data_IF_360311461202
#
_entry.id   IF_360311461202
#
_cell.length_a   1.000
_cell.length_b   1.000
_cell.length_c   1.000
_cell.angle_alpha   90.00
_cell.angle_beta   90.00
_cell.angle_gamma   90.00
#
_symmetry.space_group_name_H-M   'P 1'
#
loop_
_entity.id
_entity.type
_entity.pdbx_description
1 polymer ?
#
# COMPACT_ATOMS: atom_id res chain seq x y z
N UNK A 1 25.33 -9.35 -19.70
CA UNK A 1 26.53 -8.54 -20.22
C UNK A 1 27.69 -9.08 -20.54
N UNK A 2 28.15 -9.81 -19.05
CA UNK A 2 29.70 -10.39 -19.17
C UNK A 2 30.04 -11.56 -20.60
N UNK A 3 28.92 -12.59 -20.80
CA UNK A 3 29.08 -12.90 -21.94
C UNK A 3 28.87 -12.50 -23.65
N UNK A 4 28.59 -11.27 -23.17
CA UNK A 4 28.27 -10.26 -24.62
C UNK A 4 29.79 -9.31 -25.05
N UNK A 5 30.09 -9.01 -23.84
CA UNK A 5 31.71 -8.51 -23.48
C UNK A 5 32.88 -9.36 -24.21
N UNK A 6 32.55 -11.36 -23.94
CA UNK A 6 33.70 -11.89 -24.66
C UNK A 6 33.76 -12.24 -25.83
N UNK A 7 32.51 -11.18 -26.83
CA UNK A 7 32.71 -11.44 -28.13
C UNK A 7 32.53 -9.86 -28.78
N UNK A 8 32.93 -9.17 -27.83
CA UNK A 8 32.66 -7.50 -28.72
C UNK A 8 33.95 -6.97 -28.61
N UNK A 9 34.41 -6.69 -30.17
CA UNK A 9 36.13 -6.83 -30.03
C UNK A 9 36.57 -5.29 -30.42
N UNK A 10 35.42 -4.71 -30.25
CA UNK A 10 35.22 -3.13 -30.28
C UNK A 10 35.21 -2.42 -29.23
N UNK A 11 33.99 -2.94 -28.86
CA UNK A 11 34.12 -2.49 -27.42
C UNK A 11 35.01 -2.35 -26.32
N UNK A 12 35.19 -4.15 -26.45
CA UNK A 12 36.78 -4.15 -24.97
C UNK A 12 37.50 -3.21 -25.48
N UNK A 13 37.90 -2.90 -26.87
CA UNK A 13 39.19 -2.27 -27.14
C UNK A 13 39.07 -0.40 -25.96
N UNK A 14 37.75 -0.32 -26.43
CA UNK A 14 37.36 1.21 -25.84
C UNK A 14 38.06 0.74 -24.23
N UNK A 15 37.03 -0.32 -23.58
CA UNK A 15 36.86 -0.69 -22.21
C UNK A 15 38.27 -0.44 -21.60
N UNK A 16 39.55 -1.31 -22.40
CA UNK A 16 40.37 -1.46 -21.64
C UNK A 16 41.32 -0.22 -22.18
N UNK A 17 41.33 0.42 -22.34
CA UNK A 17 41.95 1.79 -22.85
C UNK A 17 41.69 2.86 -21.64
N UNK A 18 42.01 2.73 -20.58
CA UNK A 18 41.64 4.00 -19.17
C UNK A 18 42.48 5.26 -19.34
N UNK A 19 43.55 5.11 -20.10
CA UNK A 19 44.44 6.55 -20.17
C UNK A 19 43.42 7.46 -21.31
N UNK A 20 42.99 6.80 -22.78
CA UNK A 20 41.96 7.58 -23.30
C UNK A 20 41.00 8.05 -23.28
N UNK A 21 39.82 6.67 -22.16
CA UNK A 21 38.71 7.01 -22.30
C UNK A 21 38.29 6.73 -20.89
N UNK A 22 38.93 7.63 -19.88
CA UNK A 22 38.46 7.58 -18.21
C UNK A 22 37.33 7.53 -17.85
N UNK A 23 36.08 7.82 -18.57
CA UNK A 23 34.62 8.46 -18.15
C UNK A 23 33.93 8.07 -19.92
N UNK A 24 32.43 7.50 -19.94
CA UNK A 24 31.78 7.81 -20.74
C UNK A 24 31.80 9.02 -21.35
N UNK A 25 31.92 10.41 -20.61
CA UNK A 25 32.09 11.47 -21.41
C UNK A 25 33.31 11.18 -22.74
N UNK A 26 34.09 10.99 -22.04
CA UNK A 26 35.35 10.75 -23.10
C UNK A 26 35.33 9.93 -24.40
N UNK A 27 34.21 8.50 -24.07
CA UNK A 27 33.84 7.83 -25.32
C UNK A 27 33.14 8.89 -26.14
N UNK A 28 32.17 9.71 -25.46
CA UNK A 28 30.61 10.06 -26.14
C UNK A 28 31.62 11.59 -27.05
N UNK A 29 32.97 11.90 -26.71
CA UNK A 29 33.69 12.78 -27.27
C UNK A 29 34.80 12.19 -29.00
N UNK A 30 34.47 10.93 -29.12
CA UNK A 30 35.15 10.48 -30.07
C UNK A 30 33.99 10.08 -30.80
N UNK A 31 33.70 9.70 -31.93
CA UNK A 31 32.30 9.72 -33.34
C UNK A 31 32.89 8.36 -33.16
N UNK A 32 33.86 7.25 -33.14
CA UNK A 32 34.51 6.10 -33.66
C UNK A 32 33.99 5.21 -32.14
N UNK A 33 34.30 5.79 -30.89
CA UNK A 33 34.35 5.17 -30.15
C UNK A 33 32.71 5.05 -29.32
N UNK A 34 32.05 5.83 -29.63
CA UNK A 34 30.46 6.40 -29.10
C UNK A 34 29.38 5.58 -29.58
N UNK A 35 29.85 5.22 -30.90
CA UNK A 35 29.12 3.80 -31.30
C UNK A 35 28.59 2.52 -30.67
N UNK A 36 29.56 2.51 -30.09
CA UNK A 36 30.03 1.09 -29.29
C UNK A 36 28.78 1.06 -27.52
N UNK A 37 28.60 2.55 -27.50
CA UNK A 37 28.51 2.57 -26.01
C UNK A 37 26.86 3.71 -26.16
N UNK A 38 25.94 3.83 -27.52
CA UNK A 38 24.86 4.51 -27.32
C UNK A 38 23.97 3.67 -26.07
N UNK A 39 23.21 5.40 -25.66
CA UNK A 39 22.14 4.30 -24.29
C UNK A 39 22.78 3.58 -22.54
N UNK A 40 24.44 3.74 -22.65
CA UNK A 40 24.89 3.35 -21.59
C UNK A 40 24.85 4.68 -20.86
N UNK A 41 24.70 4.49 -19.79
CA UNK A 41 25.25 5.29 -18.54
C UNK A 41 26.53 5.44 -17.67
N UNK A 42 27.13 6.41 -17.45
CA UNK A 42 28.27 6.11 -16.68
C UNK A 42 28.18 4.90 -15.75
N UNK A 43 27.21 4.54 -15.00
CA UNK A 43 27.68 3.81 -13.60
C UNK A 43 27.78 2.35 -14.62
N UNK A 44 26.92 2.05 -15.63
CA UNK A 44 26.94 1.00 -16.45
C UNK A 44 28.07 0.47 -17.34
N UNK A 45 28.90 2.09 -17.74
CA UNK A 45 30.38 1.71 -18.53
C UNK A 45 31.36 1.45 -17.83
N UNK A 46 31.13 2.24 -16.38
CA UNK A 46 31.85 1.59 -15.75
C UNK A 46 32.22 -0.02 -15.13
N UNK A 47 30.80 -0.38 -14.75
CA UNK A 47 30.49 -1.67 -14.20
C UNK A 47 31.04 -2.66 -15.65
N UNK A 48 30.64 -2.42 -16.57
CA UNK A 48 31.13 -2.96 -17.88
C UNK A 48 33.12 -2.98 -18.58
N UNK A 49 33.31 -2.28 -17.50
CA UNK A 49 35.11 -2.09 -17.15
C UNK A 49 35.28 -3.58 -16.22
N UNK A 50 34.82 -3.25 -15.50
CA UNK A 50 34.82 -3.99 -13.99
C UNK A 50 34.63 -5.10 -14.31
N UNK A 51 33.35 -5.69 -15.26
CA UNK A 51 33.15 -7.01 -15.57
C UNK A 51 33.49 -7.50 -16.70
N UNK A 52 34.97 -6.60 -17.43
CA UNK A 52 35.90 -7.25 -18.57
C UNK A 52 37.55 -7.65 -17.57
N UNK A 53 37.65 -6.71 -16.88
CA UNK A 53 38.72 -7.38 -15.82
C UNK A 53 38.41 -8.64 -15.20
N UNK A 54 37.19 -8.54 -14.71
CA UNK A 54 36.60 -10.15 -13.59
C UNK A 54 37.03 -10.72 -15.20
N UNK A 55 36.04 -11.02 -16.49
CA UNK A 55 36.55 -11.63 -17.01
C UNK A 55 37.95 -12.48 -17.38
N UNK A 56 38.89 -11.49 -17.30
CA UNK A 56 40.45 -12.17 -17.50
C UNK A 56 41.30 -12.49 -16.64
N UNK A 57 40.39 -12.13 -15.04
CA UNK A 57 40.97 -13.16 -13.97
C UNK A 57 41.25 -14.08 -14.01
N UNK A 58 41.73 -14.93 -13.97
CA UNK A 58 42.21 -16.22 -14.04
C UNK A 58 41.86 -17.15 -12.64
N UNK A 59 41.44 -15.87 -11.62
CA UNK A 59 41.09 -16.37 -10.36
C UNK A 59 39.86 -16.03 -9.88
N UNK A 60 38.78 -17.11 -9.22
CA UNK A 60 37.85 -16.40 -8.51
C UNK A 60 36.38 -16.53 -9.40
N UNK A 61 35.99 -15.77 -9.31
CA UNK A 61 34.69 -15.21 -10.16
C UNK A 61 34.83 -15.01 -11.72
N UNK A 62 36.22 -15.08 -12.25
CA UNK A 62 36.47 -14.93 -13.72
C UNK A 62 37.09 -16.49 -13.93
N UNK A 63 37.69 -17.23 -12.81
CA UNK A 63 37.91 -18.81 -13.20
C UNK A 63 36.37 -19.53 -13.52
N UNK A 64 35.59 -19.13 -12.70
CA UNK A 64 34.49 -19.81 -12.30
C UNK A 64 33.47 -19.57 -14.13
N UNK A 65 33.47 -17.83 -14.18
CA UNK A 65 32.80 -17.82 -15.48
C UNK A 65 33.63 -18.16 -16.82
N UNK A 66 35.00 -18.62 -17.00
CA UNK A 66 35.43 -19.36 -17.89
C UNK A 66 35.26 -20.58 -17.70
N UNK A 67 35.00 -21.56 -16.82
CA UNK A 67 34.57 -23.04 -16.88
C UNK A 67 33.03 -23.12 -16.90
N UNK A 68 32.95 -22.24 -16.34
CA UNK A 68 30.98 -22.34 -17.00
C UNK A 68 30.58 -22.19 -18.44
N UNK A 69 31.40 -21.28 -19.44
CA UNK A 69 31.15 -20.63 -20.34
C UNK A 69 32.45 -21.01 -21.75
N UNK A 70 33.28 -21.62 -21.10
CA UNK A 70 34.51 -22.41 -22.13
C UNK A 70 34.98 -21.15 -22.14
N UNK A 71 35.25 -20.15 -22.11
CA UNK A 71 36.21 -19.01 -22.81
C UNK A 71 37.69 -19.15 -21.91
N UNK A 72 38.62 -18.51 -23.05
CA UNK A 72 38.30 -17.63 -24.61
C UNK A 72 37.86 -18.41 -25.63
N UNK A 73 36.99 -17.76 -26.05
CA UNK A 73 36.33 -18.30 -26.99
C UNK A 73 37.60 -18.14 -28.54
N UNK A 74 37.39 -19.28 -29.59
CA UNK A 74 38.01 -18.84 -30.60
C UNK A 74 37.72 -17.51 -31.38
N UNK A 75 37.85 -17.15 -32.35
CA UNK A 75 37.39 -15.89 -33.40
C UNK A 75 36.45 -16.75 -34.00
N UNK A 76 36.25 -17.83 -34.26
CA UNK A 76 35.10 -18.25 -35.36
C UNK A 76 34.04 -18.19 -34.63
N UNK A 77 34.20 -18.69 -32.90
CA UNK A 77 33.30 -19.13 -32.31
C UNK A 77 32.77 -17.36 -31.89
N UNK A 78 33.42 -16.61 -31.95
CA UNK A 78 33.11 -14.81 -31.26
C UNK A 78 32.16 -14.63 -32.67
N UNK A 79 32.99 -14.76 -33.75
CA UNK A 79 31.52 -14.60 -34.97
C UNK A 79 30.50 -14.95 -34.80
N UNK A 80 29.97 -16.46 -34.83
CA UNK A 80 29.24 -16.54 -34.87
C UNK A 80 27.89 -16.23 -33.91
N UNK A 81 28.13 -16.37 -32.61
CA UNK A 81 27.42 -16.53 -31.02
C UNK A 81 27.59 -14.49 -31.58
N UNK A 82 27.88 -13.52 -32.01
CA UNK A 82 28.09 -12.29 -31.87
C UNK A 82 26.54 -11.96 -31.71
N UNK A 83 26.49 -11.70 -33.02
CA UNK A 83 24.69 -11.81 -33.08
C UNK A 83 23.63 -12.48 -32.37
N UNK A 84 23.52 -13.69 -32.17
CA UNK A 84 22.60 -13.95 -31.24
C UNK A 84 22.87 -13.41 -29.42
N UNK A 85 24.03 -13.52 -29.36
CA UNK A 85 24.09 -12.66 -27.84
C UNK A 85 24.01 -10.91 -28.15
N UNK A 86 24.01 -10.68 -28.86
CA UNK A 86 23.48 -9.01 -29.13
C UNK A 86 21.67 -9.03 -28.78
N UNK A 87 21.28 -9.58 -29.38
CA UNK A 87 19.52 -10.30 -29.61
C UNK A 87 19.09 -10.15 -28.04
N UNK A 88 19.98 -11.31 -27.55
CA UNK A 88 19.53 -11.48 -26.13
C UNK A 88 19.78 -10.50 -25.32
N UNK A 89 20.83 -9.88 -25.55
CA UNK A 89 21.53 -9.10 -24.49
C UNK A 89 20.17 -7.52 -24.86
N UNK A 90 19.41 -7.46 -26.31
CA UNK A 90 18.27 -6.54 -26.50
C UNK A 90 17.03 -6.92 -26.09
N UNK A 91 16.52 -8.40 -25.95
CA UNK A 91 15.35 -8.80 -25.21
C UNK A 91 15.99 -8.75 -23.75
N UNK A 92 16.97 -8.83 -22.91
CA UNK A 92 16.92 -8.69 -21.72
C UNK A 92 16.61 -7.22 -21.19
N UNK A 93 17.48 -6.61 -21.90
CA UNK A 93 16.95 -5.11 -21.30
C UNK A 93 15.15 -4.32 -21.70
N UNK A 94 14.75 -5.01 -22.48
CA UNK A 94 13.84 -4.64 -23.06
C UNK A 94 12.76 -5.56 -21.88
N UNK A 95 13.05 -6.76 -21.04
CA UNK A 95 12.08 -7.42 -20.16
C UNK A 95 12.49 -6.91 -19.39
N UNK A 96 13.93 -6.33 -18.88
CA UNK A 96 14.15 -5.53 -17.44
C UNK A 96 13.41 -4.62 -17.22
N UNK A 97 13.20 -3.64 -18.62
CA UNK A 97 12.86 -2.08 -18.90
C UNK A 97 11.31 -2.40 -18.50
N UNK A 98 10.53 -3.36 -18.78
CA UNK A 98 9.20 -3.75 -18.31
C UNK A 98 8.83 -4.59 -17.17
N UNK A 99 9.50 -5.09 -16.36
CA UNK A 99 9.71 -5.46 -15.34
C UNK A 99 9.48 -4.35 -14.14
N UNK A 100 10.67 -3.46 -14.59
CA UNK A 100 10.88 -2.62 -13.40
C UNK A 100 9.68 -1.14 -13.65
N UNK A 101 9.54 -0.97 -14.64
CA UNK A 101 8.04 -0.26 -15.20
C UNK A 101 6.91 -1.04 -14.41
N UNK A 102 6.51 -2.17 -14.21
CA UNK A 102 5.22 -2.98 -13.49
C UNK A 102 5.72 -2.95 -11.91
N UNK A 103 6.86 -3.33 -11.48
CA UNK A 103 7.07 -3.36 -10.52
C UNK A 103 7.13 -2.09 -9.59
N UNK A 104 7.20 -0.95 -10.49
CA UNK A 104 7.38 0.28 -10.28
C UNK A 104 5.51 0.85 -9.47
N UNK A 105 5.17 0.38 -10.77
CA UNK A 105 3.43 0.39 -11.19
C UNK A 105 2.90 0.12 -9.65
N UNK A 106 3.09 -0.96 -9.15
CA UNK A 106 2.52 -2.59 -8.68
C UNK A 106 2.86 -1.57 -7.00
N UNK A 107 4.00 -1.10 -6.96
CA UNK A 107 4.51 -0.63 -5.36
C UNK A 107 3.80 0.57 -5.15
N UNK A 108 3.66 1.55 -6.13
CA UNK A 108 3.20 2.94 -6.42
C UNK A 108 1.35 2.80 -5.92
N UNK A 109 0.89 1.86 -6.30
CA UNK A 109 -0.36 1.64 -5.97
C UNK A 109 -1.18 0.80 -4.87
N UNK A 110 0.22 -0.05 -4.46
CA UNK A 110 -0.04 -0.61 -2.86
C UNK A 110 0.11 0.77 -2.18
N UNK A 111 1.52 1.48 -2.07
CA UNK A 111 1.47 2.91 -1.22
C UNK A 111 0.05 3.37 -1.38
N UNK A 112 -0.19 3.77 -2.24
CA UNK A 112 -1.68 4.19 -2.60
C UNK A 112 -3.30 3.43 -1.84
N UNK A 113 -3.08 2.81 -2.54
CA UNK A 113 -4.17 1.78 -1.33
C UNK A 113 -4.22 1.53 0.05
N UNK A 114 -2.65 1.67 1.14
CA UNK A 114 -2.75 1.65 2.05
C UNK A 114 -3.13 2.83 2.79
N UNK A 115 -2.92 4.30 2.23
CA UNK A 115 -2.97 5.20 2.20
C UNK A 115 -4.49 5.16 2.22
N UNK A 116 -5.10 5.08 1.37
CA UNK A 116 -6.52 5.28 1.32
C UNK A 116 -7.11 4.46 2.47
N UNK A 117 -6.86 3.19 2.59
CA UNK A 117 -7.17 2.46 3.61
C UNK A 117 -7.46 3.17 5.18
N UNK A 118 -5.95 3.48 5.73
CA UNK A 118 -5.62 4.18 6.49
C UNK A 118 -6.49 5.73 6.68
N UNK A 119 -6.85 6.60 5.68
CA UNK A 119 -8.19 7.46 5.21
C UNK A 119 -9.51 6.99 5.86
N UNK A 120 -9.57 6.01 5.00
CA UNK A 120 -11.09 5.09 5.58
C UNK A 120 -11.25 4.83 7.06
N UNK A 121 -10.19 4.15 7.34
CA UNK A 121 -10.48 3.69 8.59
C UNK A 121 -10.64 4.49 10.02
N UNK A 122 -9.12 5.64 9.80
CA UNK A 122 -8.92 6.56 11.11
C UNK A 122 -9.51 8.23 10.54
N UNK A 123 -9.83 8.17 9.48
CA UNK A 123 -10.39 10.23 8.84
C UNK A 123 -9.36 10.46 7.86
N UNK A 124 -9.30 11.25 7.53
CA UNK A 124 -8.53 12.34 6.55
C UNK A 124 -7.64 13.13 7.53
N UNK A 125 -8.28 13.98 8.51
CA UNK A 125 -8.17 14.54 9.64
C UNK A 125 -7.02 13.90 10.49
N UNK A 126 -6.97 12.72 10.52
CA UNK A 126 -6.20 12.26 11.75
C UNK A 126 -5.01 12.04 11.03
N UNK A 127 -4.98 11.27 9.50
CA UNK A 127 -4.09 11.02 8.62
C UNK A 127 -3.03 11.98 7.85
N UNK A 128 -3.63 13.18 7.97
CA UNK A 128 -3.22 14.18 7.30
C UNK A 128 -1.29 14.47 7.40
N UNK A 129 -0.66 13.98 8.25
CA UNK A 129 0.96 14.41 8.06
C UNK A 129 1.32 13.21 6.91
N UNK A 130 0.37 12.08 6.26
CA UNK A 130 0.95 11.01 5.90
C UNK A 130 1.07 10.73 4.29
N UNK A 131 1.48 10.88 3.43
CA UNK A 131 1.14 10.54 1.75
C UNK A 131 2.10 8.98 1.45
N UNK A 132 1.46 9.08 0.51
CA UNK A 132 2.18 7.57 -0.67
C UNK A 132 3.42 6.94 -0.25
N UNK A 133 4.61 8.07 0.00
CA UNK A 133 5.70 7.90 0.07
C UNK A 133 6.04 7.20 1.58
N UNK A 134 5.26 7.87 2.39
CA UNK A 134 5.51 7.31 3.90
C UNK A 134 4.56 5.79 4.31
N UNK A 135 4.08 5.20 2.84
CA UNK A 135 3.51 4.22 3.23
C UNK A 135 4.13 2.63 3.00
N UNK A 136 4.06 1.31 3.68
CA UNK A 136 5.04 0.59 3.82
C UNK A 136 3.90 -0.90 3.56
N UNK A 137 3.78 -0.84 2.45
CA UNK A 137 2.42 -1.80 1.85
C UNK A 137 2.39 -3.19 2.73
N UNK A 138 3.90 -3.75 2.59
CA UNK A 138 4.01 -4.73 3.23
C UNK A 138 3.82 -4.99 5.08
N UNK A 139 3.52 -4.09 5.46
CA UNK A 139 3.26 -4.00 6.84
C UNK A 139 1.10 -3.86 7.62
N UNK A 140 0.74 -3.51 8.53
CA UNK A 140 -0.16 -3.37 9.25
C UNK A 140 -0.02 -2.09 9.02
N UNK A 141 -1.45 -1.80 8.85
CA UNK A 141 -1.89 -0.14 8.99
C UNK A 141 -1.48 -0.02 10.19
N UNK A 142 -0.58 0.92 10.65
CA UNK A 142 -0.16 1.79 11.98
C UNK A 142 -1.64 2.13 12.40
N UNK A 143 -2.00 2.27 13.83
CA UNK A 143 -3.21 2.92 14.67
C UNK A 143 -2.56 4.24 14.93
N UNK A 144 -2.64 5.34 14.33
CA UNK A 144 -1.67 6.73 14.97
C UNK A 144 -2.99 7.41 15.89
N UNK A 145 -4.13 6.99 16.01
CA UNK A 145 -4.88 7.20 16.85
C UNK A 145 -4.34 7.55 18.17
N UNK A 146 -4.54 8.49 18.97
CA UNK A 146 -4.48 9.19 20.18
C UNK A 146 -5.57 9.89 20.69
N UNK A 147 -6.14 10.02 22.23
CA UNK A 147 -6.90 10.88 22.93
C UNK A 147 -7.29 12.00 22.24
N UNK A 148 -6.21 12.75 21.61
CA UNK A 148 -6.53 13.98 21.36
C UNK A 148 -6.33 14.57 19.72
N UNK A 149 -6.08 13.12 18.83
CA UNK A 149 -6.30 13.48 17.77
C UNK A 149 -7.16 12.44 16.84
N UNK A 150 -7.95 11.61 17.74
CA UNK A 150 -8.96 10.68 17.35
C UNK A 150 -9.89 11.39 16.49
N UNK A 151 -10.66 10.97 15.51
CA UNK A 151 -11.01 11.41 13.91
C UNK A 151 -12.52 12.55 14.82
N UNK A 152 -12.84 12.33 16.27
CA UNK A 152 -13.97 12.70 16.73
C UNK A 152 -14.04 14.15 17.15
N UNK A 153 -16.03 14.90 16.72
CA UNK A 153 -16.21 16.00 17.33
C UNK A 153 -15.77 16.62 18.84
N UNK A 154 -14.73 18.02 18.64
CA UNK A 154 -14.22 17.94 20.16
C UNK A 154 -14.87 18.04 21.04
N UNK A 155 -16.03 18.73 21.07
CA UNK A 155 -17.30 18.86 22.15
C UNK A 155 -18.38 18.11 22.32
N UNK A 156 -18.65 17.32 21.21
CA UNK A 156 -19.75 16.91 20.68
C UNK A 156 -19.98 15.40 20.97
N UNK A 157 -21.01 15.15 21.90
CA UNK A 157 -21.27 14.03 22.63
C UNK A 157 -21.58 12.99 21.48
N UNK A 158 -22.30 11.72 21.87
CA UNK A 158 -22.38 10.65 20.55
C UNK A 158 -23.82 11.06 19.49
N UNK A 159 -24.99 11.79 20.56
CA UNK A 159 -26.03 11.65 19.35
C UNK A 159 -25.66 12.81 18.18
N UNK A 160 -24.81 13.87 19.18
CA UNK A 160 -24.95 14.93 17.52
C UNK A 160 -23.61 15.29 16.65
N UNK A 161 -22.85 13.60 16.92
CA UNK A 161 -21.66 13.31 15.93
C UNK A 161 -22.35 11.86 15.26
N UNK A 162 -23.47 11.61 15.86
CA UNK A 162 -24.01 10.56 14.90
C UNK A 162 -24.87 10.61 14.39
N UNK A 163 -25.53 12.09 14.53
CA UNK A 163 -27.42 12.22 14.06
C UNK A 163 -27.30 12.62 12.61
N UNK A 164 -25.93 13.49 12.11
CA UNK A 164 -25.68 13.54 10.58
C UNK A 164 -24.68 13.06 9.81
N UNK A 165 -24.32 12.41 8.78
CA UNK A 165 -22.84 12.47 8.00
C UNK A 165 -22.33 13.31 7.23
N UNK A 166 -21.72 13.41 7.67
CA UNK A 166 -20.87 14.58 7.20
C UNK A 166 -19.23 14.06 6.73
N UNK A 167 -18.88 14.12 5.42
CA UNK A 167 -17.58 13.58 4.48
C UNK A 167 -16.62 14.24 5.53
N UNK A 168 -15.06 13.73 5.51
CA UNK A 168 -14.20 14.61 5.96
C UNK A 168 -14.25 15.12 7.22
N UNK A 169 -14.96 15.11 8.07
CA UNK A 169 -15.32 15.93 9.17
C UNK A 169 -15.22 15.07 10.40
N UNK A 170 -15.03 15.35 11.86
CA UNK A 170 -15.19 14.43 13.09
C UNK A 170 -16.96 14.00 12.91
N UNK A 171 -17.61 13.83 12.36
CA UNK A 171 -18.60 13.13 12.37
C UNK A 171 -18.89 11.87 11.20
N UNK A 172 -20.35 11.07 12.18
CA UNK A 172 -20.24 9.94 11.28
C UNK A 172 -20.48 9.99 9.92
N UNK A 173 -19.73 8.86 8.89
CA UNK A 173 -19.42 8.59 7.81
C UNK A 173 -18.27 9.22 7.36
N UNK A 174 -17.27 10.03 7.87
CA UNK A 174 -16.08 10.49 7.79
C UNK A 174 -15.11 9.34 7.70
N UNK A 175 -15.14 8.06 8.91
CA UNK A 175 -14.33 7.12 8.99
C UNK A 175 -14.96 5.88 10.09
N UNK A 176 -14.20 4.95 9.47
CA UNK A 176 -14.97 3.82 10.25
C UNK A 176 -14.59 3.56 11.52
N UNK A 177 -14.15 4.26 12.40
CA UNK A 177 -13.41 4.33 13.90
C UNK A 177 -14.69 5.30 14.40
N UNK A 178 -15.45 6.08 13.57
CA UNK A 178 -16.28 6.77 14.30
C UNK A 178 -17.79 5.84 14.22
N UNK A 179 -17.62 5.80 12.87
CA UNK A 179 -19.23 4.53 12.61
C UNK A 179 -19.66 3.68 13.88
N UNK A 180 -17.70 2.83 13.58
CA UNK A 180 -17.78 1.81 14.91
C UNK A 180 -18.06 2.25 16.34
N UNK A 181 -17.86 3.54 16.60
CA UNK A 181 -18.14 4.41 17.88
C UNK A 181 -19.73 4.84 17.90
N UNK A 182 -20.45 5.37 16.99
CA UNK A 182 -21.72 5.80 16.78
C UNK A 182 -22.49 4.94 17.09
N UNK A 183 -22.21 3.70 16.18
CA UNK A 183 -23.02 2.20 16.48
C UNK A 183 -22.86 1.16 17.80
N UNK A 184 -21.47 1.25 18.56
CA UNK A 184 -21.19 0.64 19.45
C UNK A 184 -21.78 1.65 21.13
N UNK A 185 -21.52 2.80 20.86
CA UNK A 185 -21.70 3.28 22.30
C UNK A 185 -23.30 4.19 22.50
N UNK A 186 -22.83 4.50 23.64
CA UNK A 186 -24.25 5.34 23.64
C UNK A 186 -23.86 6.90 24.52
N UNK A 187 -24.73 8.03 24.53
CA UNK A 187 -24.45 9.50 25.09
C UNK A 187 -24.77 9.04 26.64
N UNK A 188 -25.50 8.01 27.04
CA UNK A 188 -25.81 8.02 28.76
C UNK A 188 -25.33 6.97 29.33
N UNK A 189 -25.40 6.98 30.95
CA UNK A 189 -25.04 5.71 31.39
C UNK A 189 -26.12 4.50 31.44
N UNK A 190 -27.28 4.78 31.56
CA UNK A 190 -28.74 4.01 31.33
C UNK A 190 -28.89 3.71 29.47
N UNK A 191 -29.04 4.50 29.01
CA UNK A 191 -28.74 4.34 27.14
C UNK A 191 -28.62 2.58 26.79
N UNK A 192 -29.06 2.03 25.56
CA UNK A 192 -28.84 1.06 25.50
C UNK A 192 -27.32 0.77 24.43
N UNK A 193 -26.65 -0.22 24.99
CA UNK A 193 -25.44 -0.61 23.76
C UNK A 193 -25.47 -1.78 23.45
N UNK A 194 -24.92 -1.54 21.91
CA UNK A 194 -25.48 -3.31 21.25
C UNK A 194 -23.89 -4.08 21.56
N UNK A 195 -22.59 -3.08 21.45
CA UNK A 195 -21.42 -3.86 21.27
C UNK A 195 -20.75 -4.33 22.78
N UNK A 196 -22.21 -4.85 23.93
CA UNK A 196 -21.70 -5.00 24.60
C UNK A 196 -20.85 -5.93 25.32
N UNK A 197 -20.08 -7.14 24.61
CA UNK A 197 -19.22 -8.05 24.96
C UNK A 197 -17.49 -7.11 24.57
N UNK A 198 -17.87 -6.08 23.79
CA UNK A 198 -16.45 -5.70 23.40
C UNK A 198 -16.04 -4.40 23.93
N UNK A 199 -17.12 -3.79 24.81
CA UNK A 199 -17.32 -2.72 25.31
C UNK A 199 -17.80 -2.76 27.17
N UNK A 200 -16.67 -2.39 27.81
CA UNK A 200 -16.86 -2.24 29.50
C UNK A 200 -17.77 -1.12 29.90
N UNK A 201 -18.26 -1.11 30.62
CA UNK A 201 -19.53 -0.09 31.11
C UNK A 201 -18.94 1.24 31.08
N UNK A 202 -17.17 1.49 31.24
CA UNK A 202 -17.28 2.97 31.09
C UNK A 202 -16.58 3.51 29.71
N UNK A 203 -15.90 2.58 29.04
CA UNK A 203 -15.98 3.20 27.30
C UNK A 203 -17.32 3.28 26.99
N UNK A 204 -18.07 3.02 27.37
CA UNK A 204 -19.64 2.88 26.05
C UNK A 204 -19.92 4.26 26.42
N UNK A 205 -19.59 5.22 27.45
CA UNK A 205 -20.67 6.40 27.28
C UNK A 205 -19.84 7.46 26.22
N UNK A 206 -20.16 8.05 25.66
CA UNK A 206 -20.08 9.90 25.33
C UNK A 206 -20.45 10.73 25.38
N UNK A 207 -20.79 11.00 26.04
CA UNK A 207 -21.49 12.92 26.87
C UNK A 207 -20.28 13.90 26.10
N UNK A 208 -20.71 15.02 26.79
CA UNK A 208 -20.49 16.08 26.04
C UNK A 208 -19.08 16.60 26.70
N UNK A 209 -18.34 15.55 27.63
CA UNK A 209 -17.28 15.92 28.69
C UNK A 209 -16.36 14.77 27.79
N UNK A 210 -15.28 15.25 26.91
CA UNK A 210 -13.85 14.71 26.75
C UNK A 210 -14.42 13.47 26.09
N UNK A 211 -15.11 13.89 25.08
CA UNK A 211 -15.82 12.64 24.37
C UNK A 211 -14.76 12.30 23.61
N UNK A 212 -13.90 13.38 22.58
CA UNK A 212 -12.32 12.71 21.80
C UNK A 212 -12.04 11.71 22.72
N UNK A 213 -11.42 11.23 23.65
CA UNK A 213 -11.00 10.91 24.94
C UNK A 213 -11.80 9.65 25.05
N UNK A 214 -13.11 9.45 25.25
CA UNK A 214 -13.66 8.39 25.52
C UNK A 214 -14.05 7.61 24.10
N UNK A 215 -13.94 8.62 23.21
CA UNK A 215 -14.42 7.53 21.84
C UNK A 215 -13.22 6.85 21.17
N UNK A 216 -12.32 7.56 21.48
CA UNK A 216 -11.02 6.70 21.15
C UNK A 216 -10.94 5.80 21.84
N UNK A 217 -10.75 6.07 23.60
CA UNK A 217 -10.98 4.45 24.23
C UNK A 217 -12.08 3.34 23.93
N UNK A 218 -13.47 3.75 23.44
CA UNK A 218 -14.35 2.77 23.04
C UNK A 218 -13.67 1.96 21.60
N UNK A 219 -13.23 3.20 20.20
CA UNK A 219 -12.35 2.37 19.33
C UNK A 219 -11.35 1.35 19.55
N UNK A 220 -10.51 1.42 20.67
CA UNK A 220 -9.61 1.11 20.78
C UNK A 220 -9.93 -0.63 21.63
N UNK A 221 -11.15 -0.39 22.48
CA UNK A 221 -11.95 -1.68 22.94
C UNK A 221 -12.64 -2.49 21.66
N UNK A 222 -12.90 -1.68 20.55
CA UNK A 222 -13.68 -2.49 19.52
C UNK A 222 -12.65 -3.10 18.40
N UNK A 223 -11.82 -2.24 18.46
CA UNK A 223 -10.92 -2.87 17.28
C UNK A 223 -10.05 -3.93 18.21
N UNK A 224 -9.64 -4.02 18.86
CA UNK A 224 -9.38 -5.12 20.07
C UNK A 224 -10.29 -6.37 19.95
N UNK A 225 -11.35 -6.00 20.03
CA UNK A 225 -12.76 -7.19 19.80
C UNK A 225 -12.64 -7.95 18.18
N UNK A 226 -12.79 -6.74 17.31
CA UNK A 226 -12.69 -7.00 16.05
C UNK A 226 -11.77 -8.13 15.43
N UNK A 227 -10.62 -8.81 16.11
CA UNK A 227 -9.69 -9.48 15.40
C UNK A 227 -9.97 -10.94 16.43
N UNK A 228 -11.57 -10.60 17.05
CA UNK A 228 -12.12 -12.18 17.54
C UNK A 228 -12.88 -12.91 16.52
N UNK A 229 -13.62 -11.84 16.15
CA UNK A 229 -14.79 -11.80 14.96
C UNK A 229 -14.32 -11.93 13.30
N UNK A 230 -13.36 -11.23 13.11
CA UNK A 230 -12.90 -10.92 11.54
C UNK A 230 -12.26 -12.36 11.11
N UNK A 231 -12.64 -12.97 9.85
CA UNK A 231 -11.79 -13.86 9.25
C UNK A 231 -10.69 -13.03 8.88
N UNK A 232 -9.38 -14.09 8.67
CA UNK A 232 -7.95 -13.48 8.29
C UNK A 232 -8.57 -13.53 6.74
N UNK A 233 -8.46 -12.15 6.20
CA UNK A 233 -8.45 -11.99 4.68
C UNK A 233 -7.58 -13.19 4.12
N UNK A 234 -7.67 -13.21 2.44
CA UNK A 234 -7.14 -14.16 2.18
C UNK A 234 -5.84 -13.66 0.53
N UNK A 235 -4.79 -13.67 0.75
CA UNK A 235 -3.70 -12.88 -0.19
C UNK A 235 -4.50 -13.74 -1.51
N UNK A 236 -4.59 -12.49 -2.57
CA UNK A 236 -5.16 -12.39 -3.55
C UNK A 236 -6.29 -12.09 -4.26
N UNK A 237 -7.01 -12.03 -3.40
CA UNK A 237 -8.38 -11.79 -3.48
C UNK A 237 -8.79 -10.50 -3.08
N UNK A 238 -8.21 -9.54 -2.29
CA UNK A 238 -8.63 -8.51 -1.79
C UNK A 238 -9.76 -7.34 -2.08
N UNK A 239 -9.82 -7.00 -3.33
CA UNK A 239 -10.68 -7.01 -4.51
C UNK A 239 -11.89 -7.38 -4.21
N UNK A 240 -12.10 -8.69 -4.35
CA UNK A 240 -13.38 -9.39 -4.54
C UNK A 240 -14.20 -9.57 -2.93
N UNK A 241 -13.28 -9.77 -1.89
CA UNK A 241 -13.36 -9.68 -0.48
C UNK A 241 -14.05 -8.50 -0.10
N UNK A 242 -13.44 -7.01 -0.09
CA UNK A 242 -13.77 -5.72 -0.01
C UNK A 242 -15.07 -5.23 -0.53
N UNK A 243 -15.47 -5.81 -2.02
CA UNK A 243 -16.39 -5.75 -2.61
C UNK A 243 -17.65 -6.49 -1.82
N UNK A 244 -17.52 -7.58 -1.30
CA UNK A 244 -18.50 -8.17 -0.69
C UNK A 244 -19.15 -7.81 0.79
N UNK A 245 -18.07 -7.57 1.32
CA UNK A 245 -18.11 -6.58 2.84
C UNK A 245 -18.64 -5.65 2.60
N UNK A 246 -18.36 -4.88 1.57
CA UNK A 246 -19.44 -3.56 1.04
C UNK A 246 -20.76 -3.93 0.72
N UNK A 247 -21.15 -4.99 -0.08
CA UNK A 247 -22.44 -5.01 -0.31
C UNK A 247 -22.79 -5.38 0.94
N UNK A 248 -22.34 -6.52 2.00
CA UNK A 248 -22.93 -6.94 3.08
C UNK A 248 -23.71 -5.10 4.05
N UNK A 249 -22.49 -4.49 4.00
CA UNK A 249 -22.72 -3.81 5.07
C UNK A 249 -23.77 -2.49 4.32
N UNK A 250 -23.79 -2.41 3.00
CA UNK A 250 -25.11 -1.92 2.30
C UNK A 250 -26.39 -2.39 2.56
N UNK A 251 -26.08 -4.23 2.05
CA UNK A 251 -27.63 -4.78 2.27
C UNK A 251 -27.92 -4.97 3.70
N UNK A 252 -27.34 -4.85 4.75
CA UNK A 252 -27.84 -4.26 6.33
C UNK A 252 -28.17 -2.83 6.21
N UNK A 253 -28.31 -1.72 5.59
CA UNK A 253 -28.83 -0.52 5.38
C UNK A 253 -30.53 -0.69 5.32
N UNK A 254 -31.53 -0.33 5.84
CA UNK A 254 -32.85 -0.08 6.44
C UNK A 254 -33.69 -1.81 6.26
N UNK A 255 -32.77 -2.73 6.89
CA UNK A 255 -33.12 -3.89 7.30
C UNK A 255 -33.84 -3.80 8.72
N UNK A 256 -33.89 -3.07 9.59
CA UNK A 256 -34.36 -3.06 10.73
C UNK A 256 -35.35 -2.90 10.63
N UNK A 257 -36.23 -3.46 11.32
CA UNK A 257 -37.50 -3.74 11.24
C UNK A 257 -38.57 -3.18 12.90
N UNK A 258 -39.30 -2.04 12.81
CA UNK A 258 -40.06 -1.41 14.20
C UNK A 258 -41.30 -2.45 13.91
N UNK A 259 -41.52 -3.21 14.80
CA UNK A 259 -43.22 -3.45 14.85
C UNK A 259 -43.70 -2.81 16.12
N UNK A 260 -44.46 -2.10 15.70
CA UNK A 260 -45.52 -1.58 16.93
C UNK A 260 -46.92 -2.00 17.19
N UNK A 261 -46.79 -2.72 17.97
CA UNK A 261 -47.89 -3.34 18.67
C UNK A 261 -48.44 -2.65 19.61
N UNK A 262 -49.72 -1.41 19.57
CA UNK A 262 -50.39 -0.79 19.76
C UNK A 262 -50.80 0.40 19.43
N UNK A 263 -51.06 1.33 19.35
CA UNK A 263 -51.89 2.63 19.11
C UNK A 263 -50.67 3.48 19.26
N UNK A 264 -49.81 3.85 18.46
CA UNK A 264 -48.65 4.83 19.05
C UNK A 264 -48.44 6.75 19.52
N UNK A 265 -48.41 6.59 19.91
CA UNK A 265 -48.43 8.10 20.99
C UNK A 265 -46.94 8.87 19.55
N UNK A 266 -47.54 9.30 19.38
CA UNK A 266 -46.01 9.88 18.01
C UNK A 266 -44.69 10.61 18.62
N UNK A 267 -44.51 10.51 19.77
CA UNK A 267 -43.05 10.98 20.26
C UNK A 267 -42.15 9.77 20.93
N UNK A 268 -42.81 8.70 20.48
CA UNK A 268 -41.86 7.14 21.55
C UNK A 268 -41.44 6.36 20.37
N UNK A 269 -41.92 6.96 19.02
CA UNK A 269 -41.40 5.90 17.89
C UNK A 269 -39.83 6.28 17.06
N UNK A 270 -39.52 7.45 17.62
CA UNK A 270 -38.32 7.86 16.30
C UNK A 270 -36.95 7.92 18.11
N UNK A 271 -37.91 7.95 19.46
CA UNK A 271 -36.49 8.72 20.70
C UNK A 271 -36.04 6.99 21.39
N UNK A 272 -36.56 5.72 21.23
CA UNK A 272 -36.41 4.64 21.64
C UNK A 272 -36.00 3.59 20.93
N UNK A 273 -35.81 3.51 19.58
CA UNK A 273 -34.70 2.43 18.52
C UNK A 273 -33.74 3.25 17.78
N UNK A 274 -32.31 2.97 18.31
CA UNK A 274 -31.71 3.42 17.60
C UNK A 274 -31.38 2.51 16.12
N UNK A 275 -32.20 3.39 15.05
CA UNK A 275 -32.20 2.65 13.65
C UNK A 275 -30.50 3.35 13.14
N UNK A 276 -29.35 1.96 13.06
CA UNK A 276 -28.21 2.78 12.75
C UNK A 276 -28.18 2.65 11.08
N UNK A 277 -29.02 2.04 10.60
CA UNK A 277 -28.49 2.05 9.12
C UNK A 277 -30.12 2.57 7.78
N UNK A 278 -31.00 2.96 8.95
CA UNK A 278 -32.49 3.07 8.40
C UNK A 278 -33.11 1.58 9.07
N UNK A 279 -34.73 2.32 9.60
CA UNK A 279 -35.14 1.59 9.91
C UNK A 279 -36.61 1.44 9.11
N UNK A 280 -37.67 0.20 8.38
CA UNK A 280 -39.09 0.98 7.95
C UNK A 280 -39.63 0.35 9.60
N UNK A 281 -40.92 1.02 9.24
CA UNK A 281 -42.28 0.74 10.74
C UNK A 281 -43.19 0.10 10.39
N UNK A 282 -43.67 -1.03 10.86
CA UNK A 282 -44.25 -2.06 10.66
C UNK A 282 -44.89 -1.86 11.33
N UNK A 283 -46.85 -1.43 11.16
CA UNK A 283 -47.73 -1.26 11.98
C UNK A 283 -48.56 -2.93 11.83
#
# INVERSE_FOLDING_TARGET
KKLNLTAAEGKTKVLRDSGQYPTLQKVNGDDAAKVYFENVEEPEFQQLRKDLEDIKNSKGTGETFAKTYGTPFSDNHKKAIRQPLALLEKAENTIHEKLTLVYNKATIARKKAQLDFAKAVYGDRTISRKDQASMKPDSQIPDETTATNFPWGLTEDRDAVCKTPEANSGKAGSALAIDMACICTKKESKGKQLCSSALASGSSVIDNSGSQGKAHKAWKALSAACTKVAEKAVEGEQKMQLTAELAILEAMRGQDKIVVTGNPGFQALASSTHNFFGAFVVA
#
